data_IF_950649990017
#
_entry.id   IF_950649990017
#
_cell.length_a   1.000
_cell.length_b   1.000
_cell.length_c   1.000
_cell.angle_alpha   90.00
_cell.angle_beta   90.00
_cell.angle_gamma   90.00
#
_symmetry.space_group_name_H-M   'P 1'
#
loop_
_entity.id
_entity.type
_entity.pdbx_description
1 polymer ?
#
# COMPACT_ATOMS: atom_id res chain seq x y z
N UNK A 1 -13.99 -13.20 16.83
CA UNK A 1 -15.23 -13.34 16.02
C UNK A 1 -16.02 -13.09 15.83
N UNK A 2 -16.64 -12.24 15.55
CA UNK A 2 -18.25 -11.93 15.39
C UNK A 2 -19.14 -13.44 15.63
N UNK A 3 -20.35 -13.18 17.08
CA UNK A 3 -20.99 -14.59 17.32
C UNK A 3 -22.19 -14.14 15.80
N UNK A 4 -22.27 -13.40 15.38
CA UNK A 4 -23.34 -13.22 14.38
C UNK A 4 -22.39 -13.71 12.99
N UNK A 5 -21.06 -13.68 12.44
CA UNK A 5 -20.19 -14.45 11.78
C UNK A 5 -20.52 -16.19 11.68
N UNK A 6 -20.25 -16.63 13.33
CA UNK A 6 -20.19 -17.88 13.45
C UNK A 6 -21.41 -18.36 13.00
N UNK A 7 -22.84 -17.75 13.52
CA UNK A 7 -23.61 -18.13 13.32
C UNK A 7 -23.89 -18.26 11.53
N UNK A 8 -23.95 -17.49 10.81
CA UNK A 8 -24.23 -17.57 9.37
C UNK A 8 -23.43 -18.23 8.58
N UNK A 9 -21.85 -18.82 9.06
CA UNK A 9 -21.16 -19.73 8.93
C UNK A 9 -21.89 -21.10 9.55
N UNK A 10 -22.52 -21.67 10.38
CA UNK A 10 -23.11 -22.50 10.63
C UNK A 10 -24.77 -23.29 9.79
N UNK A 11 -24.87 -21.98 9.09
CA UNK A 11 -26.06 -21.53 8.39
C UNK A 11 -25.91 -22.05 7.01
N UNK A 12 -24.84 -21.87 6.73
CA UNK A 12 -24.11 -22.11 5.07
C UNK A 12 -23.59 -23.07 5.17
N UNK A 13 -23.22 -23.79 6.12
CA UNK A 13 -22.98 -25.05 6.19
C UNK A 13 -24.20 -26.32 6.13
N UNK A 14 -25.17 -26.03 5.88
CA UNK A 14 -26.53 -26.85 6.04
C UNK A 14 -27.27 -26.70 4.81
N UNK A 15 -26.66 -25.89 3.79
CA UNK A 15 -27.33 -25.74 2.40
C UNK A 15 -26.22 -26.44 1.66
N UNK A 16 -26.89 -26.60 0.26
CA UNK A 16 -26.34 -27.92 -0.60
C UNK A 16 -25.23 -27.06 -1.55
N UNK A 17 -24.15 -27.54 -2.09
CA UNK A 17 -23.24 -27.15 -2.40
C UNK A 17 -23.69 -26.09 -3.42
N UNK A 18 -24.56 -26.25 -3.93
CA UNK A 18 -25.18 -25.24 -5.06
C UNK A 18 -25.56 -24.07 -4.48
N UNK A 19 -26.28 -24.21 -3.56
CA UNK A 19 -26.67 -22.91 -2.88
C UNK A 19 -25.40 -22.11 -2.06
N UNK A 20 -24.37 -23.09 -1.79
CA UNK A 20 -23.55 -22.54 -1.14
C UNK A 20 -22.35 -21.62 -2.03
N UNK A 21 -22.43 -22.15 -3.03
CA UNK A 21 -22.12 -21.04 -4.94
C UNK A 21 -22.35 -20.07 -4.95
N UNK A 22 -23.47 -20.09 -5.00
CA UNK A 22 -24.39 -19.30 -4.86
C UNK A 22 -24.54 -17.98 -4.07
N UNK A 23 -25.03 -18.26 -2.88
CA UNK A 23 -23.95 -17.41 -1.32
C UNK A 23 -23.05 -16.84 -2.19
N UNK A 24 -21.89 -17.22 -2.10
CA UNK A 24 -20.55 -16.31 -2.22
C UNK A 24 -20.39 -15.68 -3.26
N UNK A 25 -21.48 -16.38 -4.35
CA UNK A 25 -21.49 -15.47 -5.82
C UNK A 25 -22.17 -13.76 -5.43
N UNK A 26 -23.17 -14.24 -4.91
CA UNK A 26 -23.88 -12.55 -4.18
C UNK A 26 -23.50 -11.97 -3.33
N UNK A 27 -22.77 -12.49 -2.15
CA UNK A 27 -21.68 -12.24 -1.38
C UNK A 27 -20.24 -10.86 -2.30
N UNK A 28 -20.00 -11.69 -3.08
CA UNK A 28 -18.36 -11.00 -3.83
C UNK A 28 -19.11 -10.02 -4.65
N UNK A 29 -20.78 -10.04 -5.49
CA UNK A 29 -21.22 -8.74 -5.99
C UNK A 29 -21.55 -7.56 -5.12
N UNK A 30 -22.07 -8.19 -3.83
CA UNK A 30 -22.14 -7.12 -2.80
C UNK A 30 -21.13 -6.20 -2.26
N UNK A 31 -20.21 -7.25 -2.10
CA UNK A 31 -18.97 -6.83 -0.99
C UNK A 31 -18.28 -5.69 -2.75
N UNK A 32 -18.36 -6.25 -3.73
CA UNK A 32 -18.16 -5.12 -5.17
C UNK A 32 -18.76 -4.32 -5.37
N UNK A 33 -19.92 -4.39 -5.27
CA UNK A 33 -21.06 -2.89 -5.56
C UNK A 33 -20.82 -1.96 -4.38
N UNK A 34 -20.24 -2.46 -3.48
CA UNK A 34 -20.19 -1.59 -1.96
C UNK A 34 -18.87 -0.56 -3.03
N UNK A 35 -19.33 1.11 -2.83
CA UNK A 35 -18.53 2.38 -2.86
C UNK A 35 -17.41 1.75 -2.17
N UNK A 36 -16.14 1.03 -2.72
CA UNK A 36 -15.31 1.26 -1.41
C UNK A 36 -15.10 2.64 -0.72
N UNK A 37 -15.30 2.20 0.44
CA UNK A 37 -14.95 3.20 1.29
C UNK A 37 -13.95 4.56 0.54
N UNK A 38 -14.54 5.92 0.49
CA UNK A 38 -13.94 6.31 -0.09
C UNK A 38 -12.64 6.50 -0.40
N UNK A 39 -12.63 5.56 -1.57
CA UNK A 39 -10.95 5.63 -2.34
C UNK A 39 -10.57 7.09 -1.98
N UNK A 40 -9.56 7.12 -1.53
CA UNK A 40 -9.28 9.24 -0.93
C UNK A 40 -8.40 9.67 -2.66
N UNK A 41 -8.63 10.53 -2.60
CA UNK A 41 -8.47 11.28 -4.27
C UNK A 41 -7.44 10.68 -4.18
N UNK A 42 -6.77 10.06 -5.45
CA UNK A 42 -5.18 9.78 -5.78
C UNK A 42 -4.43 11.50 -6.01
N UNK A 43 -3.61 11.25 -4.81
CA UNK A 43 -3.25 13.01 -4.22
C UNK A 43 -2.62 13.15 -5.71
N UNK A 44 -3.04 14.56 -6.15
CA UNK A 44 -2.36 15.10 -7.30
C UNK A 44 -0.83 15.21 -6.65
N UNK A 45 0.14 15.07 -7.34
CA UNK A 45 1.59 15.67 -6.99
C UNK A 45 2.15 16.67 -6.83
N UNK A 46 1.46 17.71 -7.37
CA UNK A 46 0.95 19.05 -7.76
C UNK A 46 0.55 19.63 -5.87
N UNK A 47 -0.45 18.49 -5.35
CA UNK A 47 -0.13 18.78 -3.80
C UNK A 47 1.24 19.27 -3.04
N UNK A 48 2.07 18.22 -3.49
CA UNK A 48 3.73 18.51 -2.59
C UNK A 48 3.81 19.51 -3.46
N UNK A 49 3.65 20.90 -4.28
CA UNK A 49 4.34 22.08 -5.28
C UNK A 49 4.43 22.87 -3.45
N UNK A 50 5.50 23.34 -3.04
CA UNK A 50 5.89 24.64 -2.37
C UNK A 50 5.29 23.87 -0.78
N UNK A 51 4.99 22.69 -1.09
CA UNK A 51 5.27 22.19 0.84
C UNK A 51 6.84 21.47 1.13
N UNK A 52 7.48 21.75 0.61
CA UNK A 52 8.79 21.84 0.91
C UNK A 52 9.65 22.69 0.41
N UNK A 53 9.61 23.86 0.82
CA UNK A 53 10.68 24.76 0.38
C UNK A 53 12.02 24.34 0.83
N UNK A 54 13.26 23.84 0.05
CA UNK A 54 14.02 24.50 0.44
C UNK A 54 14.66 23.05 1.10
N UNK A 55 14.03 21.72 0.71
CA UNK A 55 15.19 20.88 1.42
C UNK A 55 16.27 20.56 1.19
N UNK A 56 17.20 21.36 0.65
CA UNK A 56 18.71 20.93 0.11
C UNK A 56 19.55 22.11 0.11
N UNK A 57 18.28 23.22 0.89
CA UNK A 57 18.97 24.16 1.26
C UNK A 57 19.49 25.47 0.23
N UNK A 58 18.96 25.45 -1.21
CA UNK A 58 19.36 25.84 -2.22
C UNK A 58 20.21 25.29 -3.49
N UNK A 59 21.06 23.76 -2.57
CA UNK A 59 21.43 22.87 -3.26
C UNK A 59 21.00 22.50 -4.51
N UNK A 60 21.39 22.23 -5.62
CA UNK A 60 20.83 21.42 -6.81
C UNK A 60 20.89 19.84 -6.45
N UNK A 61 19.43 19.37 -6.92
CA UNK A 61 19.09 17.63 -7.12
C UNK A 61 20.21 17.04 -7.09
N UNK A 62 21.01 17.78 -8.42
CA UNK A 62 21.42 16.97 -8.93
C UNK A 62 23.32 16.55 -8.10
N UNK A 63 23.63 17.65 -7.44
CA UNK A 63 24.78 17.80 -6.87
C UNK A 63 24.55 16.73 -5.37
N UNK A 64 23.20 17.30 -4.98
CA UNK A 64 22.87 16.44 -3.75
C UNK A 64 23.09 14.59 -3.94
N UNK A 65 22.76 14.17 -4.89
CA UNK A 65 22.39 13.07 -5.81
C UNK A 65 24.06 12.39 -5.68
N UNK A 66 24.67 13.42 -6.29
CA UNK A 66 26.01 12.78 -6.47
C UNK A 66 27.22 12.56 -4.86
N UNK A 67 27.11 13.63 -4.50
CA UNK A 67 27.26 13.78 -3.09
C UNK A 67 26.89 12.41 -2.25
N UNK A 68 25.85 12.05 -2.14
CA UNK A 68 25.35 10.54 -1.59
C UNK A 68 25.89 9.23 -2.32
N UNK A 69 26.01 9.29 -3.61
CA UNK A 69 26.37 8.29 -4.33
C UNK A 69 28.22 8.26 -4.25
N UNK A 70 28.63 9.27 -3.71
CA UNK A 70 30.04 9.03 -3.74
C UNK A 70 30.92 8.83 -2.21
N UNK A 71 29.55 8.91 -1.22
CA UNK A 71 29.77 8.80 0.49
C UNK A 71 29.66 7.31 0.17
N UNK A 72 28.63 6.91 -0.58
CA UNK A 72 28.78 4.89 -0.46
C UNK A 72 29.61 4.39 -1.29
N UNK A 73 30.01 4.92 -1.67
CA UNK A 73 31.59 4.34 -2.65
C UNK A 73 32.68 4.53 -1.58
N UNK A 74 32.61 5.67 -0.95
CA UNK A 74 33.92 5.59 0.12
C UNK A 74 33.07 4.42 1.43
N UNK A 75 32.13 4.26 1.19
CA UNK A 75 31.95 3.24 2.22
C UNK A 75 32.32 2.02 2.09
N UNK A 76 31.83 1.59 0.79
CA UNK A 76 31.74 0.06 0.40
C UNK A 76 33.57 0.13 -0.08
N UNK A 77 34.36 1.43 -0.22
CA UNK A 77 35.75 0.72 -0.52
C UNK A 77 36.25 0.32 0.85
N UNK A 78 36.05 1.15 2.09
CA UNK A 78 36.37 1.30 3.12
C UNK A 78 36.01 -0.72 3.30
N UNK A 79 34.84 -1.19 3.82
CA UNK A 79 34.46 -2.28 3.92
C UNK A 79 35.34 -3.37 3.17
N UNK A 80 36.05 -2.55 2.01
CA UNK A 80 36.67 -3.80 0.88
C UNK A 80 37.81 -3.74 1.76
N UNK A 81 38.43 -2.39 2.06
CA UNK A 81 39.69 -2.81 2.78
C UNK A 81 40.25 -3.43 4.23
N UNK A 82 38.97 -3.87 5.33
CA UNK A 82 39.32 -4.45 6.07
C UNK A 82 38.49 -5.29 5.98
N UNK A 83 38.38 -6.50 5.03
CA UNK A 83 38.16 -7.71 4.75
C UNK A 83 39.00 -8.83 3.96
#
# INVERSE_FOLDING_TARGET
>A
MSSQLEAILKQAQELSPEEQLELIRQLTEQVSTQPETQVKPKRKVTEFYGSMPNLLSGMDAQDWVEQLRSEWDERESIFRQQA
#
